data_IF_117292814928
#
_entry.id   IF_117292814928
#
_cell.length_a   1.000
_cell.length_b   1.000
_cell.length_c   1.000
_cell.angle_alpha   90.00
_cell.angle_beta   90.00
_cell.angle_gamma   90.00
#
_symmetry.space_group_name_H-M   'P 1'
#
loop_
_entity.id
_entity.type
_entity.pdbx_description
1 polymer ?
#
# COMPACT_ATOMS: atom_id res chain seq x y z
N UNK A 1 -27.34 -21.25 22.35
CA UNK A 1 -27.36 -20.16 21.64
C UNK A 1 -26.25 -19.82 20.75
N UNK A 2 -25.95 -19.94 19.87
CA UNK A 2 -24.29 -19.73 19.60
C UNK A 2 -24.39 -19.87 17.57
N UNK A 3 -24.28 -18.65 16.78
CA UNK A 3 -24.31 -17.99 15.91
C UNK A 3 -24.73 -17.20 14.88
N UNK A 4 -23.54 -16.42 16.12
CA UNK A 4 -22.74 -15.32 15.59
C UNK A 4 -21.34 -14.91 15.23
N UNK A 5 -20.58 -14.41 14.28
CA UNK A 5 -19.40 -14.09 14.19
C UNK A 5 -18.36 -14.65 13.72
N UNK A 6 -18.80 -15.80 12.52
CA UNK A 6 -17.65 -16.23 11.88
C UNK A 6 -17.99 -15.77 10.33
N UNK A 7 -18.51 -14.30 10.12
CA UNK A 7 -18.66 -13.97 8.78
C UNK A 7 -18.26 -12.32 9.18
N UNK A 8 -17.62 -11.67 10.43
CA UNK A 8 -17.25 -10.87 10.98
C UNK A 8 -15.82 -11.23 10.70
N UNK A 9 -14.91 -12.38 10.97
CA UNK A 9 -13.63 -12.49 11.02
C UNK A 9 -13.01 -12.21 9.59
N UNK A 10 -13.73 -12.45 8.52
CA UNK A 10 -12.69 -12.67 7.15
C UNK A 10 -12.38 -10.79 6.97
N UNK A 11 -13.55 -9.57 7.17
CA UNK A 11 -13.31 -8.23 6.86
C UNK A 11 -12.58 -7.74 7.80
N UNK A 12 -11.90 -8.07 8.77
CA UNK A 12 -11.38 -7.53 9.92
C UNK A 12 -10.03 -7.94 9.41
N UNK A 13 -9.75 -9.03 8.95
CA UNK A 13 -8.58 -9.39 8.21
C UNK A 13 -7.53 -8.77 7.25
N UNK A 14 -9.28 -8.79 6.33
CA UNK A 14 -8.86 -7.47 5.12
C UNK A 14 -8.60 -6.55 5.33
N UNK A 15 -9.14 -6.01 6.32
CA UNK A 15 -8.50 -4.56 6.82
C UNK A 15 -7.33 -4.38 7.24
N UNK A 16 -7.06 -5.44 8.42
CA UNK A 16 -5.71 -6.05 8.88
C UNK A 16 -4.64 -5.88 7.60
N UNK A 17 -5.17 -6.49 6.44
CA UNK A 17 -4.25 -6.79 5.91
C UNK A 17 -3.91 -5.32 4.96
N UNK A 18 -5.03 -4.70 4.59
CA UNK A 18 -4.83 -3.80 3.70
C UNK A 18 -3.99 -2.60 4.73
N UNK A 19 -4.00 -2.40 5.83
CA UNK A 19 -3.61 -1.82 7.34
C UNK A 19 -2.12 -1.42 6.67
N UNK A 20 -1.51 -2.88 6.56
CA UNK A 20 -0.50 -3.73 6.80
C UNK A 20 0.46 -3.34 5.68
N UNK A 21 0.36 -3.53 4.52
CA UNK A 21 0.02 -3.32 3.12
C UNK A 21 0.58 -1.71 2.82
N UNK A 22 -0.50 -0.79 3.59
CA UNK A 22 -0.50 0.37 3.61
C UNK A 22 0.82 1.14 4.17
N UNK A 23 1.26 0.62 5.50
CA UNK A 23 2.24 1.29 6.28
C UNK A 23 4.01 0.28 5.25
N UNK A 24 3.74 -0.91 5.07
CA UNK A 24 4.56 -1.36 3.58
C UNK A 24 5.20 -0.22 2.74
N UNK A 25 4.57 0.08 2.10
CA UNK A 25 4.38 1.29 1.03
C UNK A 25 4.86 2.36 1.91
N UNK A 26 4.52 3.04 2.68
CA UNK A 26 5.04 4.48 3.37
C UNK A 26 6.66 4.06 4.05
N UNK A 27 6.64 3.07 4.31
CA UNK A 27 8.34 2.27 5.24
C UNK A 27 9.17 2.72 3.84
N UNK A 28 8.62 1.77 2.46
CA UNK A 28 9.18 1.93 1.44
C UNK A 28 9.79 3.05 0.71
N UNK A 29 8.38 4.23 0.54
CA UNK A 29 8.53 5.37 0.38
C UNK A 29 9.73 6.17 1.05
N UNK A 30 9.43 5.98 2.32
CA UNK A 30 10.44 6.37 3.24
C UNK A 30 11.93 6.19 3.02
N UNK A 31 12.29 4.74 3.03
CA UNK A 31 13.47 4.31 2.72
C UNK A 31 14.10 4.93 0.89
N UNK A 32 13.12 5.17 0.02
CA UNK A 32 13.45 5.63 -1.17
C UNK A 32 14.32 7.11 -1.00
N UNK A 33 12.80 7.64 -0.53
CA UNK A 33 13.53 9.14 -0.13
C UNK A 33 14.61 9.28 0.60
N UNK A 34 14.82 8.56 1.51
CA UNK A 34 16.26 8.66 2.70
C UNK A 34 17.16 8.05 1.22
N UNK A 35 17.31 6.81 0.70
CA UNK A 35 18.33 6.73 0.14
C UNK A 35 18.98 7.73 -1.49
N UNK A 36 17.48 8.47 -1.60
CA UNK A 36 18.01 9.55 -2.76
C UNK A 36 18.61 10.78 -1.79
N UNK A 37 18.49 11.01 -0.78
CA UNK A 37 19.30 12.01 0.15
C UNK A 37 20.52 11.78 0.28
N UNK A 38 21.01 10.56 0.80
CA UNK A 38 21.94 9.65 1.21
C UNK A 38 22.65 9.64 -0.05
N UNK A 39 22.35 9.96 -1.66
CA UNK A 39 23.13 9.80 -2.81
C UNK A 39 23.49 8.29 -3.06
N UNK A 40 22.84 7.41 -2.28
CA UNK A 40 23.35 6.04 -2.28
C UNK A 40 22.67 5.01 -3.21
N UNK A 41 23.27 4.51 -4.34
CA UNK A 41 22.46 4.10 -5.92
C UNK A 41 22.55 2.49 -5.31
N UNK A 42 22.96 2.08 -4.49
CA UNK A 42 22.63 0.27 -3.94
C UNK A 42 21.37 0.45 -3.06
N UNK A 43 21.48 1.35 -2.10
CA UNK A 43 20.79 1.63 -1.19
C UNK A 43 19.30 2.19 -2.05
N UNK A 44 19.46 2.92 -3.23
CA UNK A 44 18.42 3.70 -4.05
C UNK A 44 17.75 2.01 -4.25
N UNK A 45 18.41 1.57 -5.25
CA UNK A 45 17.98 0.18 -6.09
C UNK A 45 17.32 -0.40 -4.92
N UNK A 46 17.54 -1.00 -3.89
CA UNK A 46 16.96 -1.57 -3.13
C UNK A 46 15.63 -1.40 -2.60
N UNK A 47 15.62 0.03 -2.11
CA UNK A 47 14.12 0.24 -1.57
C UNK A 47 14.05 0.73 -3.01
N UNK A 48 13.68 0.57 -4.68
CA UNK A 48 13.17 0.46 -5.47
C UNK A 48 12.49 -0.88 -5.45
N UNK A 49 13.04 -1.70 -4.85
CA UNK A 49 12.99 -3.20 -4.99
C UNK A 49 11.71 -3.40 -3.94
N UNK A 50 11.79 -2.82 -3.12
CA UNK A 50 10.78 -2.58 -1.66
C UNK A 50 9.47 -2.16 -2.02
N UNK A 51 9.87 -0.95 -2.52
CA UNK A 51 9.06 -0.46 -3.19
C UNK A 51 7.89 -1.17 -4.48
N UNK A 52 8.53 -2.00 -5.32
CA UNK A 52 7.75 -2.82 -6.09
C UNK A 52 7.03 -3.54 -5.21
N UNK A 53 7.73 -4.81 -4.20
CA UNK A 53 7.08 -5.42 -3.28
C UNK A 53 5.67 -5.08 -2.44
N UNK A 54 6.00 -3.40 -2.04
CA UNK A 54 4.73 -2.74 -1.57
C UNK A 54 3.46 -1.91 -2.55
N UNK A 55 3.69 -1.78 -3.46
CA UNK A 55 2.55 -2.19 -4.58
C UNK A 55 1.91 -3.17 -4.99
N UNK A 56 2.58 -3.86 -5.16
CA UNK A 56 2.18 -5.80 -5.30
C UNK A 56 1.30 -5.96 -3.61
N UNK A 57 1.75 -5.57 -2.99
CA UNK A 57 0.76 -5.47 -1.71
C UNK A 57 -0.82 -4.98 -1.51
N UNK A 58 -0.70 -3.58 -1.81
CA UNK A 58 -1.27 -3.07 -1.99
C UNK A 58 -2.43 -3.43 -3.14
N UNK A 59 -2.02 -3.64 -4.09
CA UNK A 59 -2.63 -3.29 -5.64
C UNK A 59 -3.41 -5.27 -4.81
N UNK A 60 -2.91 -6.10 -4.01
CA UNK A 60 -3.72 -7.77 -3.48
C UNK A 60 -4.54 -7.34 -2.32
N UNK A 61 -4.06 -6.06 -1.67
CA UNK A 61 -5.41 -5.69 -0.34
C UNK A 61 -6.48 -5.18 -1.21
N UNK A 62 -6.25 -4.11 -2.38
CA UNK A 62 -7.43 -3.81 -2.95
C UNK A 62 -8.45 -4.65 -3.22
N UNK A 63 -7.51 -6.01 -4.20
CA UNK A 63 -8.60 -7.47 -4.77
C UNK A 63 -9.37 -7.92 -3.32
N UNK A 64 -8.89 -7.60 -2.77
CA UNK A 64 -9.10 -8.55 -1.21
C UNK A 64 -10.44 -7.57 -0.99
N UNK A 65 -10.22 -6.32 -0.87
CA UNK A 65 -11.44 -5.39 -0.24
C UNK A 65 -12.18 -5.57 -1.63
N UNK A 66 -12.02 -5.74 -2.90
CA UNK A 66 -13.22 -5.33 -4.01
C UNK A 66 -13.91 -6.84 -4.09
N UNK A 67 -13.74 -8.24 -3.44
CA UNK A 67 -14.10 -9.07 -3.15
C UNK A 67 -15.24 -8.85 -2.08
N UNK A 68 -15.10 -8.57 -0.81
CA UNK A 68 -15.58 -8.26 0.22
C UNK A 68 -16.43 -7.30 0.08
N UNK A 69 -16.06 -6.13 -0.55
CA UNK A 69 -17.41 -5.21 -0.97
C UNK A 69 -18.94 -5.94 -1.42
N UNK A 70 -18.85 -6.28 -1.36
CA UNK A 70 -20.46 -7.30 -2.00
C UNK A 70 -21.38 -7.53 -0.96
N UNK A 71 -20.25 -7.62 1.15
CA UNK A 71 -21.13 -7.77 1.75
C UNK A 71 -21.69 -6.83 2.30
N UNK A 72 -22.22 -6.12 3.23
CA UNK A 72 -23.19 -4.92 3.88
C UNK A 72 -21.83 -3.99 4.95
N UNK A 73 -20.80 -4.58 4.73
CA UNK A 73 -19.54 -3.76 5.38
C UNK A 73 -19.51 -2.48 5.20
N UNK A 74 -19.82 -1.77 3.83
CA UNK A 74 -19.05 -0.74 3.21
C UNK A 74 -18.66 0.41 3.49
N UNK A 75 -19.29 0.89 5.09
CA UNK A 75 -18.70 2.33 5.48
C UNK A 75 -17.33 1.90 6.27
N UNK A 76 -17.03 0.84 7.09
CA UNK A 76 -15.37 0.94 7.23
C UNK A 76 -14.60 -0.03 6.58
N UNK A 77 -15.15 -0.32 5.13
CA UNK A 77 -13.97 -0.90 3.55
C UNK A 77 -14.03 0.29 3.04
N UNK A 78 -15.17 1.83 2.86
CA UNK A 78 -14.50 2.65 2.18
C UNK A 78 -13.63 3.33 2.80
N UNK A 79 -13.86 3.59 4.18
CA UNK A 79 -12.59 4.59 4.29
C UNK A 79 -10.84 3.84 4.03
N UNK A 80 -10.97 2.71 4.75
CA UNK A 80 -9.65 2.03 4.23
C UNK A 80 -9.41 1.80 2.67
N UNK A 81 -10.40 1.54 2.11
CA UNK A 81 -10.28 1.48 0.19
C UNK A 81 -9.78 2.78 -0.23
N UNK A 82 -10.16 4.33 0.70
CA UNK A 82 -9.95 5.36 0.24
C UNK A 82 -8.23 5.75 0.56
N UNK A 83 -7.62 5.24 1.62
CA UNK A 83 -6.55 5.65 2.15
C UNK A 83 -5.54 4.47 1.76
N UNK A 84 -6.14 3.19 0.86
CA UNK A 84 -5.54 2.38 -0.14
C UNK A 84 -4.85 2.79 -0.99
N UNK A 85 -6.33 3.58 -1.70
CA UNK A 85 -6.16 4.07 -3.18
C UNK A 85 -4.76 5.79 -3.20
N UNK A 86 -4.83 6.54 -2.14
CA UNK A 86 -4.05 7.15 -1.55
C UNK A 86 -2.56 7.00 -0.93
N UNK A 87 -2.46 5.81 -1.03
CA UNK A 87 -1.06 4.89 -0.98
C UNK A 87 -0.56 4.29 -2.14
N UNK A 88 -1.31 4.10 -3.17
CA UNK A 88 -0.85 3.69 -4.63
C UNK A 88 -0.71 5.00 -5.84
N UNK A 89 -1.74 6.14 -5.11
CA UNK A 89 -1.09 7.37 -5.63
C UNK A 89 0.35 7.40 -5.35
N UNK A 90 0.42 7.85 -4.13
CA UNK A 90 1.53 8.41 -3.13
C UNK A 90 2.90 7.76 -4.03
N UNK A 91 2.65 6.51 -4.20
CA UNK A 91 3.64 5.23 -4.49
C UNK A 91 4.02 5.76 -5.91
N UNK A 92 2.87 5.86 -6.30
CA UNK A 92 3.09 5.83 -8.04
C UNK A 92 3.46 7.35 -8.45
N UNK A 93 3.34 8.70 -7.37
CA UNK A 93 4.09 10.04 -7.75
C UNK A 93 5.61 9.54 -7.04
N UNK A 94 6.08 8.76 -6.12
CA UNK A 94 7.56 8.61 -5.64
C UNK A 94 8.06 7.80 -6.89
N UNK A 95 7.52 6.96 -7.38
CA UNK A 95 7.90 5.72 -8.52
C UNK A 95 8.45 6.96 -9.87
N UNK A 96 7.67 7.58 -9.98
CA UNK A 96 7.88 9.13 -11.40
C UNK A 96 9.05 9.84 -11.05
N UNK A 97 9.38 9.89 -9.36
CA UNK A 97 9.97 10.76 -9.62
C UNK A 97 11.16 10.33 -8.81
N UNK A 98 11.57 9.17 -8.95
CA UNK A 98 12.83 7.84 -9.17
C UNK A 98 13.53 7.49 -10.29
N UNK A 99 12.33 7.57 -11.03
CA UNK A 99 12.27 7.25 -13.00
C UNK A 99 12.74 7.98 -13.58
N UNK A 100 12.57 9.50 -13.04
CA UNK A 100 12.91 11.27 -13.68
C UNK A 100 14.48 11.12 -13.31
N UNK A 101 15.59 11.19 -13.94
CA UNK A 101 16.92 11.99 -13.87
C UNK A 101 16.43 13.20 -13.60
N UNK A 102 16.46 13.88 -12.51
CA UNK A 102 16.69 15.64 -13.22
C UNK A 102 17.42 15.46 -14.08
N UNK A 103 16.81 16.56 -15.50
CA UNK A 103 17.80 17.14 -16.35
C UNK A 103 17.84 18.18 -15.85
N UNK A 104 18.62 18.75 -14.83
CA UNK A 104 18.93 19.89 -14.47
C UNK A 104 19.61 20.80 -15.56
N UNK A 105 18.94 21.65 -16.61
CA UNK A 105 19.07 22.06 -17.63
C UNK A 105 19.58 23.75 -17.31
#
# INVERSE_FOLDING_TARGET
MTQVNQHQMPIRHVIDNAEKAMQIAKDAEMAVRHAQLQSDPHKLSAAIAEMEGAQRALEKAQSQMEAQDHEHHHQELAQVQHQLNQALQSMDVVASNTEQPRQVR
#
